data_IF_694983590185
#
_entry.id   IF_694983590185
#
_cell.length_a   1.000
_cell.length_b   1.000
_cell.length_c   1.000
_cell.angle_alpha   90.00
_cell.angle_beta   90.00
_cell.angle_gamma   90.00
#
_symmetry.space_group_name_H-M   'P 1'
#
loop_
_entity.id
_entity.type
_entity.pdbx_description
1 polymer ?
#
# COMPACT_ATOMS: atom_id res chain seq x y z
N UNK A 1 -32.65 54.29 -44.57
CA UNK A 1 -33.25 53.28 -44.65
C UNK A 1 -32.20 52.18 -44.78
N UNK A 2 -31.73 50.93 -43.83
CA UNK A 2 -31.31 49.60 -44.25
C UNK A 2 -31.52 48.85 -43.40
N UNK A 3 -32.01 48.01 -43.56
CA UNK A 3 -32.70 46.71 -42.40
C UNK A 3 -31.60 45.49 -42.24
N UNK A 4 -31.27 45.02 -41.05
CA UNK A 4 -31.02 44.07 -40.75
C UNK A 4 -31.70 42.36 -39.59
N UNK A 5 -32.29 42.18 -40.49
CA UNK A 5 -33.52 40.88 -40.41
C UNK A 5 -32.21 39.93 -39.99
N UNK A 6 -32.32 38.79 -38.86
CA UNK A 6 -31.34 38.24 -38.34
C UNK A 6 -31.59 37.30 -37.56
N UNK A 7 -32.66 36.67 -36.80
CA UNK A 7 -33.12 35.60 -36.50
C UNK A 7 -32.10 34.87 -35.24
N UNK A 8 -32.75 34.59 -34.11
CA UNK A 8 -32.23 33.99 -33.18
C UNK A 8 -32.00 32.75 -34.15
N UNK A 9 -30.87 32.23 -33.00
CA UNK A 9 -31.36 30.50 -32.40
C UNK A 9 -30.30 29.65 -32.28
N UNK A 10 -29.51 29.08 -31.16
CA UNK A 10 -28.83 27.82 -30.78
C UNK A 10 -27.23 28.05 -30.65
N UNK A 11 -26.90 28.23 -29.85
CA UNK A 11 -25.51 27.70 -28.93
C UNK A 11 -25.85 26.38 -28.41
N UNK A 12 -25.43 25.37 -29.45
CA UNK A 12 -25.27 23.95 -29.25
C UNK A 12 -24.04 23.86 -28.25
N UNK A 13 -24.48 22.79 -27.54
CA UNK A 13 -23.57 22.45 -26.52
C UNK A 13 -22.51 21.24 -26.56
N UNK A 14 -21.43 21.94 -26.26
CA UNK A 14 -20.59 21.03 -25.81
C UNK A 14 -20.20 19.62 -26.63
N UNK A 15 -19.23 19.56 -27.17
CA UNK A 15 -18.48 18.83 -27.92
C UNK A 15 -16.90 18.31 -27.37
N UNK A 16 -17.67 17.47 -26.23
CA UNK A 16 -16.06 16.76 -25.89
C UNK A 16 -16.06 15.82 -26.51
N UNK A 17 -15.04 15.49 -27.04
CA UNK A 17 -14.73 14.44 -27.88
C UNK A 17 -13.46 13.94 -27.11
N UNK A 18 -13.89 12.98 -25.74
CA UNK A 18 -13.14 12.38 -25.22
C UNK A 18 -12.62 11.06 -26.34
N UNK A 19 -11.37 10.94 -26.74
CA UNK A 19 -11.28 9.81 -27.64
C UNK A 19 -10.97 9.04 -26.53
N UNK A 20 -11.82 7.72 -27.27
CA UNK A 20 -11.77 5.52 -26.91
C UNK A 20 -10.24 6.13 -26.72
N UNK A 21 -9.63 5.62 -25.54
CA UNK A 21 -8.44 4.79 -25.12
C UNK A 21 -8.59 3.79 -24.71
N UNK A 22 -9.47 3.13 -25.25
CA UNK A 22 -10.13 0.94 -25.26
C UNK A 22 -8.57 0.81 -24.27
N UNK A 23 -8.01 1.35 -23.00
CA UNK A 23 -7.30 0.10 -22.41
C UNK A 23 -8.38 -1.55 -21.68
N UNK A 24 -7.32 -2.19 -23.27
CA UNK A 24 -8.03 -3.97 -22.36
C UNK A 24 -7.22 -4.09 -21.37
N UNK A 25 -8.75 -3.68 -20.16
CA UNK A 25 -8.09 -4.72 -19.13
C UNK A 25 -8.76 -5.83 -19.24
N UNK A 26 -8.16 -6.67 -19.96
CA UNK A 26 -8.24 -8.27 -19.44
C UNK A 26 -7.63 -8.75 -18.10
N UNK A 27 -8.35 -8.15 -17.09
CA UNK A 27 -8.36 -9.11 -15.52
C UNK A 27 -9.59 -9.01 -15.19
N UNK A 28 -9.38 -10.71 -15.72
CA UNK A 28 -10.72 -11.63 -15.22
C UNK A 28 -10.91 -11.32 -14.07
N UNK A 29 -11.75 -11.57 -12.69
CA UNK A 29 -12.19 -11.31 -11.38
C UNK A 29 -10.96 -12.15 -10.59
N UNK A 30 -10.62 -11.48 -9.75
CA UNK A 30 -8.87 -11.55 -9.41
C UNK A 30 -9.30 -13.02 -8.38
N UNK A 31 -8.39 -14.09 -8.78
CA UNK A 31 -8.45 -15.50 -8.75
C UNK A 31 -9.38 -16.04 -7.15
N UNK A 32 -8.73 -14.81 -6.07
CA UNK A 32 -9.62 -15.04 -4.73
C UNK A 32 -11.13 -14.87 -4.85
N UNK A 33 -11.78 -14.38 -5.78
CA UNK A 33 -13.10 -14.70 -5.92
C UNK A 33 -13.74 -15.88 -6.75
N UNK A 34 -12.93 -16.80 -6.96
CA UNK A 34 -13.09 -18.04 -7.78
C UNK A 34 -13.04 -19.42 -6.88
N UNK A 35 -13.22 -18.73 -5.15
CA UNK A 35 -12.92 -19.74 -4.25
C UNK A 35 -11.43 -19.65 -3.89
N UNK A 36 -10.75 -19.25 -4.40
CA UNK A 36 -8.81 -19.22 -3.88
C UNK A 36 -8.87 -18.96 -2.94
N UNK A 37 -8.27 -19.02 -1.89
CA UNK A 37 -8.14 -18.79 -0.22
C UNK A 37 -7.07 -17.02 -0.26
N UNK A 38 -7.41 -16.22 0.48
CA UNK A 38 -6.66 -15.25 0.63
C UNK A 38 -5.36 -15.99 0.80
N UNK A 39 -4.51 -15.13 0.08
CA UNK A 39 -2.86 -14.97 0.75
C UNK A 39 -3.29 -14.54 2.44
N UNK A 40 -2.53 -16.23 3.15
CA UNK A 40 -2.53 -15.42 4.31
C UNK A 40 -1.80 -14.78 4.83
N UNK A 41 -1.57 -13.88 5.80
CA UNK A 41 -0.53 -13.11 6.64
C UNK A 41 0.34 -14.14 6.77
N UNK A 42 1.37 -14.29 6.30
CA UNK A 42 3.04 -14.91 6.16
C UNK A 42 3.05 -14.67 7.75
N UNK A 43 3.37 -15.78 8.64
CA UNK A 43 3.68 -15.64 10.03
C UNK A 43 5.29 -15.38 9.98
N UNK A 44 5.94 -14.75 10.85
CA UNK A 44 7.27 -14.47 10.97
C UNK A 44 7.83 -16.03 11.32
N UNK A 45 8.84 -16.10 10.65
CA UNK A 45 10.26 -17.36 10.20
C UNK A 45 11.29 -17.19 11.58
N UNK A 46 11.41 -18.80 11.98
CA UNK A 46 12.73 -18.65 12.29
C UNK A 46 13.98 -19.10 11.50
N UNK A 47 15.22 -17.78 11.43
CA UNK A 47 15.82 -17.91 10.52
C UNK A 47 17.45 -18.41 11.24
N UNK A 48 17.44 -18.25 11.99
CA UNK A 48 18.62 -18.79 13.07
C UNK A 48 18.27 -19.32 14.94
N UNK A 49 19.19 -20.28 15.16
CA UNK A 49 19.23 -21.02 16.50
C UNK A 49 20.70 -20.86 17.31
N UNK A 50 20.44 -20.93 18.22
CA UNK A 50 21.66 -20.64 19.29
C UNK A 50 21.35 -20.87 20.54
N UNK A 51 22.33 -21.38 21.47
CA UNK A 51 22.26 -22.25 22.36
C UNK A 51 23.13 -21.41 23.18
N UNK A 52 23.31 -21.20 24.40
CA UNK A 52 23.96 -20.49 25.57
C UNK A 52 24.49 -21.66 26.39
N UNK A 53 25.65 -21.38 26.72
CA UNK A 53 26.65 -21.95 27.82
C UNK A 53 25.60 -22.85 29.18
N UNK A 54 24.49 -22.26 29.41
CA UNK A 54 23.63 -22.69 30.36
C UNK A 54 22.74 -24.00 29.69
N UNK A 55 22.57 -23.77 28.77
CA UNK A 55 21.45 -24.82 27.94
C UNK A 55 20.40 -24.21 27.37
N UNK A 56 20.31 -22.80 27.36
CA UNK A 56 19.16 -21.63 26.79
C UNK A 56 19.19 -21.50 25.24
N UNK A 57 18.08 -22.35 24.77
CA UNK A 57 17.90 -22.14 23.08
C UNK A 57 17.15 -20.57 22.94
N UNK A 58 17.82 -20.32 22.18
CA UNK A 58 17.25 -18.97 21.41
C UNK A 58 17.22 -19.26 19.79
N UNK A 59 16.37 -18.30 19.36
CA UNK A 59 15.67 -18.26 18.10
C UNK A 59 15.50 -16.71 17.03
N UNK A 60 16.33 -16.73 16.16
CA UNK A 60 16.26 -15.30 15.46
C UNK A 60 14.84 -15.07 14.70
N UNK A 61 14.00 -14.24 15.21
CA UNK A 61 12.65 -14.63 14.16
C UNK A 61 12.70 -13.27 13.57
N UNK A 62 12.97 -13.84 11.65
CA UNK A 62 12.68 -13.03 11.27
C UNK A 62 10.83 -12.33 10.80
N UNK A 63 10.91 -11.20 10.83
CA UNK A 63 9.11 -10.79 10.95
C UNK A 63 8.92 -10.32 9.13
N UNK A 64 7.75 -10.66 9.23
CA UNK A 64 6.63 -10.82 7.99
C UNK A 64 5.76 -9.52 8.21
N UNK A 65 5.62 -8.44 7.66
CA UNK A 65 5.95 -8.41 5.97
C UNK A 65 7.78 -7.56 6.32
N UNK A 66 8.09 -8.55 5.45
CA UNK A 66 10.16 -7.95 5.39
C UNK A 66 10.13 -6.08 5.19
N UNK A 67 11.28 -6.11 5.90
CA UNK A 67 11.23 -4.75 5.72
C UNK A 67 10.72 -3.59 6.81
N UNK A 68 10.08 -4.29 8.01
CA UNK A 68 9.03 -3.12 8.51
C UNK A 68 9.45 -3.50 9.94
N UNK A 69 10.46 -4.70 10.27
CA UNK A 69 10.68 -4.59 11.97
C UNK A 69 11.68 -5.66 11.23
N UNK A 70 12.89 -4.97 12.42
CA UNK A 70 14.21 -5.91 12.73
C UNK A 70 14.03 -7.37 13.13
N UNK A 71 15.03 -8.30 12.37
CA UNK A 71 14.69 -9.32 13.19
C UNK A 71 15.49 -9.28 15.35
N UNK A 72 14.23 -10.66 16.02
CA UNK A 72 15.05 -10.09 16.85
C UNK A 72 15.52 -11.67 17.44
N UNK A 73 15.78 -11.55 18.59
CA UNK A 73 16.46 -12.99 19.72
C UNK A 73 14.96 -13.13 20.35
N UNK A 74 14.52 -14.38 20.59
CA UNK A 74 13.41 -14.46 20.80
C UNK A 74 13.69 -15.76 21.71
N UNK A 75 13.19 -16.30 23.39
CA UNK A 75 13.62 -17.75 23.22
C UNK A 75 12.29 -19.11 22.72
N UNK A 76 12.65 -20.16 22.66
CA UNK A 76 12.16 -21.33 22.22
C UNK A 76 10.91 -21.16 22.55
N UNK A 77 10.53 -21.22 23.84
CA UNK A 77 9.25 -21.04 24.13
C UNK A 77 8.46 -20.08 23.84
N UNK A 78 9.32 -18.70 23.42
CA UNK A 78 8.04 -17.75 23.30
C UNK A 78 7.81 -17.49 21.54
N UNK A 79 8.47 -18.46 20.90
CA UNK A 79 8.41 -18.36 19.47
C UNK A 79 7.37 -18.60 19.24
N UNK A 80 5.79 -19.52 19.85
CA UNK A 80 4.60 -19.46 19.38
C UNK A 80 4.25 -18.18 20.02
N UNK A 81 4.10 -17.74 21.22
CA UNK A 81 3.12 -16.83 21.26
C UNK A 81 3.42 -15.54 21.13
N UNK A 82 4.93 -14.78 20.44
CA UNK A 82 5.73 -13.96 20.18
C UNK A 82 5.17 -14.26 18.52
N UNK A 83 4.61 -14.49 17.82
CA UNK A 83 3.75 -14.17 16.28
C UNK A 83 3.23 -13.10 15.48
N UNK A 84 3.23 -12.35 16.60
CA UNK A 84 2.62 -10.96 16.20
C UNK A 84 3.54 -9.99 17.31
N UNK A 85 3.59 -8.96 16.83
CA UNK A 85 4.15 -7.70 17.08
C UNK A 85 3.32 -6.23 16.63
N UNK A 86 2.95 -5.45 17.99
CA UNK A 86 2.47 -4.18 17.90
C UNK A 86 3.27 -3.31 17.98
N UNK A 87 3.06 -2.01 16.97
CA UNK A 87 4.03 -1.15 16.81
C UNK A 87 3.43 0.05 16.16
N UNK A 88 3.51 1.19 17.14
CA UNK A 88 2.91 2.08 16.27
C UNK A 88 3.48 2.36 15.25
N UNK A 89 2.71 3.49 14.44
CA UNK A 89 2.74 3.40 12.74
C UNK A 89 3.98 4.62 13.17
N UNK A 90 3.85 5.64 13.84
CA UNK A 90 4.75 7.40 14.21
C UNK A 90 6.31 6.08 14.55
N UNK A 91 6.27 5.25 14.99
CA UNK A 91 7.91 4.65 15.16
C UNK A 91 8.06 3.85 14.21
N UNK A 92 7.74 3.52 13.38
CA UNK A 92 8.59 2.79 11.96
C UNK A 92 9.39 4.11 11.03
N UNK A 93 10.36 3.72 10.35
CA UNK A 93 10.85 4.04 9.75
C UNK A 93 10.45 4.44 8.37
N UNK A 94 10.64 5.80 8.26
CA UNK A 94 9.82 6.12 7.06
C UNK A 94 9.42 5.47 5.47
N UNK A 95 10.64 4.94 5.23
CA UNK A 95 10.72 3.58 4.40
C UNK A 95 10.06 2.75 4.54
N UNK A 96 10.18 2.45 5.45
CA UNK A 96 8.77 1.18 5.93
C UNK A 96 7.22 1.25 5.73
N UNK A 97 6.91 3.10 5.91
CA UNK A 97 5.89 2.89 5.68
C UNK A 97 5.53 3.19 4.38
N UNK A 98 6.45 3.48 3.76
CA UNK A 98 5.65 4.05 2.39
C UNK A 98 5.50 2.45 0.98
N UNK A 99 6.37 0.92 1.68
CA UNK A 99 5.79 -0.32 1.12
C UNK A 99 4.44 -0.19 1.95
N UNK A 100 4.19 -0.05 3.06
CA UNK A 100 2.39 -0.43 4.06
C UNK A 100 1.63 0.28 2.90
N UNK A 101 1.02 1.39 2.42
CA UNK A 101 0.13 2.11 1.92
C UNK A 101 0.49 3.51 1.72
N UNK A 102 0.08 3.68 0.46
CA UNK A 102 -0.09 5.07 -0.40
C UNK A 102 -0.49 6.20 0.57
N UNK A 103 -1.57 6.28 0.96
CA UNK A 103 -2.19 7.26 2.37
C UNK A 103 -1.57 7.38 3.12
N UNK A 104 -0.45 6.78 3.56
CA UNK A 104 0.22 6.53 4.81
C UNK A 104 1.29 8.26 4.62
N UNK A 105 1.79 8.17 3.46
CA UNK A 105 1.87 9.72 2.72
C UNK A 105 1.24 10.59 2.06
N UNK A 106 0.25 11.29 2.68
CA UNK A 106 -0.48 12.26 2.63
C UNK A 106 0.15 13.54 1.98
N UNK A 107 0.39 13.25 0.62
CA UNK A 107 0.81 13.99 -0.24
C UNK A 107 0.49 15.04 -0.22
N UNK A 108 1.08 16.08 1.20
CA UNK A 108 0.34 17.18 1.53
C UNK A 108 0.61 18.30 -0.01
N UNK A 109 0.07 18.49 -0.97
CA UNK A 109 0.14 19.36 -2.26
C UNK A 109 0.94 20.32 -2.02
N UNK A 110 2.24 20.50 -2.16
CA UNK A 110 2.72 21.82 -1.68
C UNK A 110 2.85 22.72 -2.79
N UNK A 111 1.35 23.37 -2.41
CA UNK A 111 1.16 24.44 -3.11
C UNK A 111 2.08 25.50 -2.98
N UNK A 112 3.00 25.58 -3.79
CA UNK A 112 4.30 26.66 -4.33
C UNK A 112 3.08 27.91 -3.98
N UNK A 113 3.54 28.40 -3.16
CA UNK A 113 2.92 30.03 -3.65
C UNK A 113 4.00 31.10 -4.78
N UNK A 114 3.41 31.21 -6.12
CA UNK A 114 4.13 32.00 -6.63
C UNK A 114 4.88 33.10 -5.75
N UNK A 115 6.14 33.29 -5.23
CA UNK A 115 6.55 34.52 -5.03
C UNK A 115 6.18 35.55 -6.28
N UNK A 116 5.91 36.96 -6.13
CA UNK A 116 5.71 37.88 -6.89
C UNK A 116 7.10 39.08 -6.97
#
# INVERSE_FOLDING_TARGET
MQGWVGMTRQRSYLSTVISSVSNQLVTGPPKWLLGASLPHPKKPQVIARRTDKTGDSWCLLHWNPENILPDSWVTERTVETQHKRIIPLTDLPQQSMLTLHPSFYSTHRYRKHRRK
#
